data_IF_384908240544
#
_entry.id   IF_384908240544
#
_cell.length_a   1.000
_cell.length_b   1.000
_cell.length_c   1.000
_cell.angle_alpha   90.00
_cell.angle_beta   90.00
_cell.angle_gamma   90.00
#
_symmetry.space_group_name_H-M   'P 1'
#
loop_
_entity.id
_entity.type
_entity.pdbx_description
1 polymer ?
#
# COMPACT_ATOMS: atom_id res chain seq x y z
N UNK A 1 -9.18 28.83 -4.52
CA UNK A 1 -9.57 27.47 -4.85
C UNK A 1 -9.50 26.86 -6.33
N UNK A 2 -8.31 26.12 -6.29
CA UNK A 2 -8.25 25.48 -7.51
C UNK A 2 -8.85 24.32 -7.23
N UNK A 3 -9.98 23.95 -8.82
CA UNK A 3 -10.68 22.65 -9.14
C UNK A 3 -9.11 22.05 -9.59
N UNK A 4 -9.34 20.87 -8.83
CA UNK A 4 -7.88 19.77 -8.91
C UNK A 4 -8.75 18.39 -9.51
N UNK A 5 -8.36 18.09 -11.00
CA UNK A 5 -8.59 16.65 -10.96
C UNK A 5 -7.73 15.87 -10.32
N UNK A 6 -7.90 14.52 -10.11
CA UNK A 6 -7.35 13.08 -8.95
C UNK A 6 -5.99 13.00 -9.31
N UNK A 7 -5.52 13.12 -10.59
CA UNK A 7 -4.41 12.89 -11.59
C UNK A 7 -3.53 14.55 -11.18
N UNK A 8 -4.08 15.68 -11.43
CA UNK A 8 -3.47 16.65 -10.98
C UNK A 8 -2.89 16.86 -9.69
N UNK A 9 -3.69 16.18 -8.74
CA UNK A 9 -3.42 15.92 -7.49
C UNK A 9 -2.13 15.12 -6.81
N UNK A 10 -2.46 13.92 -7.82
CA UNK A 10 -1.50 12.83 -7.43
C UNK A 10 0.30 13.55 -8.18
N UNK A 11 0.22 14.35 -9.28
CA UNK A 11 1.47 14.68 -9.92
C UNK A 11 2.26 15.68 -9.05
N UNK A 12 1.32 16.57 -8.62
CA UNK A 12 1.72 17.98 -7.53
C UNK A 12 2.33 17.50 -6.45
N UNK A 13 1.70 16.14 -5.96
CA UNK A 13 2.22 15.32 -4.88
C UNK A 13 3.65 15.08 -4.66
N UNK A 14 4.36 14.89 -5.89
CA UNK A 14 5.42 13.97 -6.50
C UNK A 14 5.23 12.68 -6.67
N UNK A 15 4.14 11.87 -6.32
CA UNK A 15 3.84 10.27 -6.34
C UNK A 15 4.04 10.05 -8.12
N UNK A 16 3.49 10.71 -8.80
CA UNK A 16 3.70 10.54 -10.52
C UNK A 16 5.41 10.63 -10.82
N UNK A 17 5.85 11.12 -10.55
CA UNK A 17 7.26 11.14 -10.56
C UNK A 17 8.09 9.92 -10.10
N UNK A 18 7.71 9.36 -8.82
CA UNK A 18 7.96 8.19 -8.60
C UNK A 18 7.79 6.63 -9.03
N UNK A 19 6.80 7.05 -9.78
CA UNK A 19 6.25 5.54 -10.71
C UNK A 19 6.51 5.79 -11.75
N UNK A 20 7.60 6.18 -12.41
CA UNK A 20 7.73 6.63 -13.71
C UNK A 20 9.11 5.53 -13.83
N UNK A 21 8.61 4.21 -14.87
CA UNK A 21 9.81 3.24 -15.28
C UNK A 21 10.82 3.61 -15.90
N UNK A 22 10.52 4.75 -16.54
CA UNK A 22 11.78 5.14 -17.39
C UNK A 22 10.97 7.18 -18.09
N UNK A 23 12.02 7.66 -18.31
CA UNK A 23 11.42 8.74 -18.69
C UNK A 23 11.16 9.07 -20.08
N UNK A 24 11.02 7.85 -20.84
CA UNK A 24 10.72 7.71 -22.10
C UNK A 24 9.42 7.28 -22.16
N UNK A 25 9.02 6.69 -21.14
CA UNK A 25 7.66 6.14 -21.02
C UNK A 25 6.78 6.96 -20.19
N UNK A 26 5.74 7.71 -20.27
CA UNK A 26 4.54 8.00 -19.81
C UNK A 26 3.94 6.93 -18.82
N UNK A 27 4.34 6.75 -17.54
CA UNK A 27 4.08 5.60 -16.50
C UNK A 27 2.37 6.52 -16.18
N UNK A 28 1.66 6.24 -16.75
CA UNK A 28 0.20 6.81 -16.07
C UNK A 28 0.04 6.01 -14.57
N UNK A 29 -0.87 6.29 -13.68
CA UNK A 29 -1.00 5.71 -12.12
C UNK A 29 -2.60 5.15 -12.99
N UNK A 30 -2.64 3.60 -12.60
CA UNK A 30 -4.14 2.51 -12.77
C UNK A 30 -4.95 3.74 -12.03
N UNK A 31 -5.73 3.80 -13.58
CA UNK A 31 -7.39 4.18 -13.14
C UNK A 31 -8.04 4.22 -12.34
N UNK A 32 -8.05 5.41 -11.19
CA UNK A 32 -8.49 5.00 -9.96
C UNK A 32 -7.94 4.65 -8.65
N UNK A 33 -6.18 4.60 -8.78
CA UNK A 33 -5.35 4.81 -7.88
C UNK A 33 -5.68 6.32 -6.99
N UNK A 34 -5.25 7.21 -7.72
CA UNK A 34 -5.18 8.27 -7.24
C UNK A 34 -6.11 8.87 -6.10
N UNK A 35 -7.16 8.62 -6.64
CA UNK A 35 -8.56 8.69 -5.81
C UNK A 35 -8.63 8.29 -4.54
N UNK A 36 -8.04 6.86 -4.42
CA UNK A 36 -8.06 6.01 -3.26
C UNK A 36 -7.02 6.24 -2.47
N UNK A 37 -5.76 7.02 -2.79
CA UNK A 37 -4.62 7.35 -2.05
C UNK A 37 -5.04 8.50 -1.27
N UNK A 38 -5.62 9.19 -1.83
CA UNK A 38 -5.75 10.39 -1.53
C UNK A 38 -6.98 10.64 -0.18
N UNK A 39 -7.95 9.83 -0.42
CA UNK A 39 -8.94 9.39 0.24
C UNK A 39 -8.53 9.16 1.41
N UNK A 40 -7.52 8.10 1.67
CA UNK A 40 -7.12 7.28 2.55
C UNK A 40 -6.20 8.62 3.42
N UNK A 41 -5.50 9.06 2.48
CA UNK A 41 -4.90 9.60 3.63
C UNK A 41 -5.42 11.41 3.98
N UNK A 42 -5.97 12.38 3.16
CA UNK A 42 -7.05 13.06 3.29
C UNK A 42 -8.27 12.44 4.84
N UNK A 43 -8.03 10.98 4.82
CA UNK A 43 -8.96 10.30 6.02
C UNK A 43 -8.28 9.61 7.57
N UNK A 44 -7.41 9.33 6.92
CA UNK A 44 -6.54 9.09 7.88
C UNK A 44 -5.92 10.92 9.10
N UNK A 45 -5.64 11.68 7.85
CA UNK A 45 -5.18 12.93 8.32
C UNK A 45 -6.60 13.84 9.28
N UNK A 46 -8.13 13.76 8.74
CA UNK A 46 -9.13 13.91 9.81
C UNK A 46 -9.72 13.23 10.69
N UNK A 47 -9.17 11.89 11.01
CA UNK A 47 -9.35 10.86 11.66
C UNK A 47 -7.77 11.64 13.06
N UNK A 48 -6.94 11.73 12.32
CA UNK A 48 -5.78 12.33 13.29
C UNK A 48 -6.00 13.47 14.39
N UNK A 49 -7.01 14.64 13.39
CA UNK A 49 -7.28 15.53 14.32
C UNK A 49 -8.59 15.36 14.92
N UNK A 50 -9.65 14.81 14.32
CA UNK A 50 -10.68 14.34 15.59
C UNK A 50 -10.20 13.69 16.95
N UNK A 51 -9.40 13.03 16.58
CA UNK A 51 -8.99 12.56 17.85
C UNK A 51 -7.84 13.42 18.92
N UNK A 52 -7.33 13.65 18.17
CA UNK A 52 -6.63 15.20 18.77
C UNK A 52 -7.47 16.27 19.57
N UNK A 53 -8.71 16.38 18.57
CA UNK A 53 -9.29 17.17 19.45
C UNK A 53 -9.99 16.47 20.48
N UNK A 54 -11.00 15.82 20.00
CA UNK A 54 -11.38 14.42 21.70
C UNK A 54 -10.54 14.61 22.75
N UNK A 55 -9.21 14.13 22.70
CA UNK A 55 -8.59 13.36 23.46
C UNK A 55 -8.06 15.36 24.42
N UNK A 56 -7.95 16.62 23.47
CA UNK A 56 -7.72 17.95 24.04
C UNK A 56 -8.56 18.33 24.67
N UNK A 57 -10.13 18.03 24.77
CA UNK A 57 -11.39 18.59 25.36
C UNK A 57 -12.71 18.14 25.59
N UNK A 58 -12.06 16.89 26.76
CA UNK A 58 -13.10 16.04 27.12
C UNK A 58 -14.43 16.33 28.06
N UNK A 59 -14.54 17.71 27.98
CA UNK A 59 -15.87 18.19 29.42
C UNK A 59 -16.86 19.16 28.26
N UNK A 60 -16.40 20.05 26.98
CA UNK A 60 -17.11 20.94 26.64
C UNK A 60 -17.79 20.59 24.92
N UNK A 61 -19.02 20.98 24.97
CA UNK A 61 -19.46 20.36 23.01
C UNK A 61 -19.00 21.79 22.77
N UNK A 62 -18.26 21.61 21.69
CA UNK A 62 -18.04 22.81 20.77
C UNK A 62 -17.64 22.28 19.49
N UNK A 63 -18.25 23.16 18.38
CA UNK A 63 -17.97 22.82 16.97
C UNK A 63 -16.63 23.19 16.38
N UNK A 64 -15.84 22.19 15.80
CA UNK A 64 -14.67 22.39 14.97
C UNK A 64 -14.82 22.40 13.37
N UNK A 65 -14.18 23.45 12.76
CA UNK A 65 -14.10 23.60 10.94
C UNK A 65 -12.41 22.65 10.92
N UNK A 66 -12.28 21.52 10.30
CA UNK A 66 -11.47 20.94 10.24
C UNK A 66 -10.97 21.00 8.16
N UNK A 67 -9.95 21.60 7.94
CA UNK A 67 -9.69 21.63 6.50
C UNK A 67 -8.60 20.64 6.71
N UNK A 68 -8.59 19.76 5.40
CA UNK A 68 -7.42 18.94 5.02
C UNK A 68 -6.90 18.80 3.17
N UNK A 69 -6.01 19.52 3.12
CA UNK A 69 -5.32 19.48 1.80
C UNK A 69 -4.98 18.67 1.36
N UNK A 70 -5.64 18.27 0.00
CA UNK A 70 -5.47 16.22 -0.53
C UNK A 70 -3.86 16.74 -0.72
N UNK A 71 -3.49 17.39 -1.91
CA UNK A 71 -1.58 17.77 -2.16
C UNK A 71 -1.19 17.80 -1.05
N UNK A 72 -1.19 17.99 0.16
CA UNK A 72 -0.50 17.97 1.63
C UNK A 72 -0.62 16.63 2.20
N UNK A 73 -2.05 16.19 2.26
CA UNK A 73 -1.61 15.03 2.94
C UNK A 73 -0.82 13.65 2.20
N UNK A 74 -1.30 13.85 0.68
CA UNK A 74 -0.39 13.07 -0.07
C UNK A 74 1.32 13.24 0.04
N UNK A 75 1.40 14.61 0.10
CA UNK A 75 3.02 15.18 0.35
C UNK A 75 3.46 14.53 1.49
N UNK A 76 2.80 14.72 2.47
CA UNK A 76 3.03 13.55 3.65
C UNK A 76 3.88 12.39 3.85
N UNK A 77 2.83 11.34 2.87
CA UNK A 77 3.33 10.64 2.95
C UNK A 77 4.63 9.89 1.83
N UNK A 78 4.99 11.09 1.35
CA UNK A 78 6.15 10.74 0.66
C UNK A 78 7.37 11.39 1.08
N UNK A 79 8.15 9.99 2.11
CA UNK A 79 9.00 10.50 2.54
C UNK A 79 10.36 10.67 1.75
N UNK A 80 10.41 9.98 0.98
CA UNK A 80 12.11 10.08 0.49
C UNK A 80 12.12 10.91 -0.58
N UNK A 81 11.42 11.17 -1.33
CA UNK A 81 11.89 12.01 -2.65
C UNK A 81 11.84 13.74 -1.72
N UNK A 82 11.51 13.86 -0.81
CA UNK A 82 11.58 15.18 -0.25
C UNK A 82 12.92 15.51 0.87
N UNK A 83 12.86 14.20 1.48
CA UNK A 83 14.39 13.86 2.39
C UNK A 83 15.58 13.79 1.28
N UNK A 84 15.39 13.19 0.28
CA UNK A 84 17.14 13.15 -0.78
C UNK A 84 16.85 14.46 -1.51
N UNK A 85 16.17 15.38 -1.90
CA UNK A 85 15.98 16.51 -2.07
C UNK A 85 16.55 17.50 -1.37
N UNK A 86 16.35 17.26 0.28
CA UNK A 86 16.91 17.91 0.89
C UNK A 86 18.50 17.71 1.86
N UNK A 87 18.83 16.28 1.44
CA UNK A 87 20.31 15.66 1.89
C UNK A 87 21.02 15.97 0.59
N UNK A 88 20.75 16.13 -0.85
CA UNK A 88 21.24 16.23 -2.42
C UNK A 88 20.91 17.55 -2.83
N UNK A 89 21.04 18.75 -1.84
CA UNK A 89 21.28 20.09 -2.46
C UNK A 89 20.17 20.44 -3.62
N UNK A 90 19.57 19.55 -3.46
CA UNK A 90 18.10 19.93 -4.63
C UNK A 90 18.22 19.10 -5.63
N UNK A 91 19.39 18.20 -5.58
CA UNK A 91 19.64 17.65 -7.22
C UNK A 91 18.93 15.55 -7.03
N UNK A 92 17.79 15.54 -7.48
CA UNK A 92 16.94 14.57 -7.77
C UNK A 92 16.99 14.41 -9.28
N UNK A 93 18.33 13.52 -9.39
CA UNK A 93 17.87 12.87 -10.32
C UNK A 93 16.36 12.30 -10.32
N UNK A 94 15.41 12.24 -11.65
CA UNK A 94 14.62 11.49 -11.69
C UNK A 94 14.80 10.25 -12.76
N UNK A 95 15.93 10.19 -12.64
CA UNK A 95 16.71 8.74 -13.57
C UNK A 95 15.84 7.40 -12.53
N UNK A 96 15.56 6.17 -13.12
CA UNK A 96 14.92 5.21 -12.43
C UNK A 96 16.07 4.63 -12.36
N UNK A 97 17.28 5.29 -11.34
CA UNK A 97 18.40 4.56 -11.08
C UNK A 97 18.14 3.25 -9.86
N UNK A 98 16.91 3.85 -9.14
CA UNK A 98 16.26 2.38 -8.82
C UNK A 98 16.11 1.12 -9.30
N UNK A 99 15.54 1.34 -10.35
CA UNK A 99 15.28 0.13 -11.39
C UNK A 99 15.98 -0.65 -11.96
N UNK A 100 17.25 -0.72 -11.90
CA UNK A 100 18.34 -1.40 -12.15
C UNK A 100 19.28 -1.95 -11.34
N UNK A 101 19.48 -1.50 -10.04
CA UNK A 101 20.14 -2.01 -8.91
C UNK A 101 19.28 -2.09 -7.64
N UNK A 102 18.08 -2.18 -8.05
CA UNK A 102 17.21 -2.49 -6.90
C UNK A 102 16.49 -4.24 -7.27
N UNK A 103 17.05 -4.83 -7.69
CA UNK A 103 16.37 -6.18 -7.82
C UNK A 103 17.22 -6.85 -6.16
N UNK A 104 16.25 -7.57 -5.60
CA UNK A 104 14.91 -7.97 -6.55
C UNK A 104 13.59 -7.88 -5.89
N UNK A 105 13.75 -6.01 -5.47
CA UNK A 105 12.72 -5.25 -5.85
C UNK A 105 11.56 -5.55 -7.27
N UNK A 106 10.52 -6.00 -6.68
CA UNK A 106 9.68 -6.02 -7.96
C UNK A 106 8.41 -7.44 -7.75
N UNK A 107 7.80 -7.03 -9.00
CA UNK A 107 6.64 -8.27 -9.16
C UNK A 107 6.93 -8.95 -10.05
N UNK A 108 6.81 -10.82 -9.57
CA UNK A 108 7.81 -11.69 -9.80
C UNK A 108 6.58 -12.29 -10.31
N UNK A 109 6.63 -13.73 -11.77
CA UNK A 109 5.55 -14.28 -11.88
C UNK A 109 5.87 -15.90 -11.44
N UNK A 110 5.15 -16.80 -10.70
CA UNK A 110 5.15 -18.43 -9.68
C UNK A 110 3.99 -18.96 -10.79
N UNK A 111 4.11 -19.99 -10.19
CA UNK A 111 3.38 -21.22 -11.05
C UNK A 111 1.57 -21.13 -10.80
N UNK A 112 1.79 -20.20 -10.18
CA UNK A 112 0.39 -19.89 -9.59
C UNK A 112 -0.39 -18.81 -9.44
N UNK A 113 0.64 -17.84 -9.94
CA UNK A 113 0.22 -16.01 -9.83
C UNK A 113 1.35 -15.20 -9.60
N UNK A 114 1.54 -14.76 -8.79
CA UNK A 114 3.11 -13.91 -8.63
C UNK A 114 2.74 -13.04 -6.97
N UNK A 115 4.70 -12.67 -6.64
CA UNK A 115 5.11 -12.38 -5.91
C UNK A 115 5.73 -10.88 -5.76
N UNK A 116 5.49 -10.49 -4.52
CA UNK A 116 6.04 -8.93 -5.15
C UNK A 116 7.57 -9.12 -3.91
N UNK A 117 8.29 -8.48 -4.21
CA UNK A 117 9.80 -8.63 -3.37
C UNK A 117 9.72 -6.87 -3.10
N UNK A 118 10.12 -6.57 -1.52
CA UNK A 118 10.54 -4.96 -1.57
C UNK A 118 12.21 -5.20 -0.60
N UNK A 119 12.75 -4.24 -1.18
CA UNK A 119 13.91 -4.47 -0.07
C UNK A 119 15.29 -4.89 -1.08
N UNK A 120 16.14 -4.12 -1.52
CA UNK A 120 17.24 -4.83 -2.60
C UNK A 120 18.60 -4.40 -1.68
N UNK A 121 18.77 -4.11 -0.66
CA UNK A 121 19.55 -3.44 0.04
C UNK A 121 20.07 -4.56 0.83
N UNK A 122 21.29 -4.82 1.40
CA UNK A 122 22.05 -5.34 2.79
C UNK A 122 21.00 -5.36 4.46
N UNK A 123 20.52 -5.88 4.64
CA UNK A 123 21.02 -7.23 4.54
C UNK A 123 19.60 -8.13 3.65
N UNK A 124 18.45 -7.74 3.24
CA UNK A 124 17.82 -8.27 2.52
C UNK A 124 18.35 -9.22 1.24
N UNK A 125 18.92 -8.82 -0.20
CA UNK A 125 19.62 -9.03 -0.81
C UNK A 125 20.55 -10.51 -0.38
N UNK A 126 21.41 -10.31 0.21
CA UNK A 126 22.53 -11.54 0.99
C UNK A 126 20.96 -12.69 1.54
N UNK A 127 20.04 -12.65 2.19
CA UNK A 127 19.48 -13.52 2.21
C UNK A 127 18.73 -14.02 1.45
N UNK A 128 18.20 -13.43 0.54
CA UNK A 128 17.48 -13.69 -0.64
C UNK A 128 18.55 -14.66 -1.08
N UNK A 129 19.31 -14.08 -1.43
CA UNK A 129 20.69 -14.84 -2.40
C UNK A 129 20.50 -16.40 -1.72
N UNK A 130 20.65 -16.29 -1.01
CA UNK A 130 20.98 -17.49 0.29
C UNK A 130 19.46 -18.49 0.42
N UNK A 131 18.53 -17.67 0.24
CA UNK A 131 16.76 -18.47 0.15
C UNK A 131 17.25 -19.17 -1.01
N UNK A 132 17.60 -18.54 -2.40
CA UNK A 132 17.48 -19.23 -3.86
C UNK A 132 18.47 -20.08 -3.95
N UNK A 133 19.32 -20.48 -2.94
CA UNK A 133 20.53 -21.27 -3.11
C UNK A 133 21.54 -21.02 -3.68
N UNK A 134 21.99 -19.51 -4.02
CA UNK A 134 23.36 -19.14 -4.42
C UNK A 134 23.64 -18.08 -3.21
N UNK A 135 24.38 -18.98 -2.29
CA UNK A 135 25.17 -18.26 -1.25
C UNK A 135 25.90 -17.27 -1.32
N UNK A 136 27.05 -17.66 -2.40
CA UNK A 136 27.82 -17.05 -2.81
C UNK A 136 27.89 -15.68 -3.45
N UNK A 137 27.04 -15.64 -3.82
CA UNK A 137 26.33 -13.68 -4.28
C UNK A 137 25.69 -13.15 -2.92
N UNK A 138 25.87 -13.41 -2.00
CA UNK A 138 25.87 -12.83 -0.71
C UNK A 138 27.40 -12.26 -0.19
N UNK A 139 28.15 -12.92 -0.72
CA UNK A 139 29.69 -12.61 -0.68
C UNK A 139 30.22 -11.64 -1.75
N UNK A 140 29.73 -11.55 -2.84
CA UNK A 140 30.22 -11.32 -3.83
C UNK A 140 30.21 -9.66 -4.49
N UNK A 141 31.17 -8.73 -4.60
CA UNK A 141 31.37 -7.28 -4.91
C UNK A 141 30.26 -7.10 -5.86
N UNK A 142 30.47 -8.30 -6.97
CA UNK A 142 29.43 -7.60 -8.09
C UNK A 142 27.90 -7.59 -7.76
N UNK A 143 27.41 -7.60 -6.69
CA UNK A 143 26.52 -8.01 -6.11
C UNK A 143 26.07 -6.77 -5.38
N UNK A 144 26.87 -6.62 -4.27
CA UNK A 144 27.19 -5.87 -3.09
C UNK A 144 27.12 -4.23 -3.45
N UNK A 145 28.20 -3.82 -4.83
CA UNK A 145 28.32 -3.18 -5.00
C UNK A 145 27.15 -2.03 -6.12
N UNK A 146 26.60 -1.26 -5.21
CA UNK A 146 25.65 -0.32 -5.68
C UNK A 146 26.41 0.01 -7.35
N UNK A 147 27.24 0.49 -7.81
CA UNK A 147 27.97 0.85 -8.64
C UNK A 147 27.83 -0.19 -10.01
N UNK A 148 28.21 -1.63 -9.39
CA UNK A 148 28.47 -2.53 -10.50
C UNK A 148 26.87 -3.57 -10.78
N UNK A 149 26.69 -3.40 -9.44
CA UNK A 149 25.04 -4.40 -9.00
C UNK A 149 24.41 -4.12 -10.50
N UNK A 150 23.91 -2.64 -11.02
CA UNK A 150 23.21 -2.56 -12.47
C UNK A 150 23.18 -3.84 -13.66
N UNK A 151 24.59 -4.09 -13.93
CA UNK A 151 25.26 -4.81 -14.71
C UNK A 151 24.84 -6.31 -14.88
N UNK A 152 24.74 -6.34 -13.21
CA UNK A 152 24.48 -8.08 -13.48
C UNK A 152 23.15 -8.97 -12.66
N UNK A 153 22.30 -7.47 -13.00
CA UNK A 153 20.72 -7.92 -13.02
C UNK A 153 20.34 -8.99 -14.11
N UNK A 154 20.64 -9.26 -14.93
CA UNK A 154 20.45 -10.14 -16.20
C UNK A 154 21.09 -11.52 -15.53
N UNK A 155 22.48 -12.06 -14.55
CA UNK A 155 22.48 -12.99 -14.19
C UNK A 155 21.67 -13.68 -13.26
N UNK A 156 21.06 -12.29 -12.48
CA UNK A 156 20.64 -12.58 -11.12
C UNK A 156 19.17 -12.95 -11.57
N UNK A 157 18.40 -12.01 -12.67
CA UNK A 157 17.04 -12.77 -13.21
C UNK A 157 17.00 -13.95 -14.06
N UNK A 158 18.35 -14.64 -14.38
CA UNK A 158 18.27 -15.51 -14.82
C UNK A 158 18.32 -17.13 -14.23
N UNK A 159 18.74 -16.68 -12.99
CA UNK A 159 18.45 -18.13 -11.33
C UNK A 159 17.22 -17.38 -11.44
N UNK A 160 16.80 -16.44 -10.85
CA UNK A 160 15.54 -16.25 -9.58
C UNK A 160 14.44 -16.45 -10.28
N UNK A 161 14.07 -16.40 -11.73
CA UNK A 161 12.81 -16.39 -12.71
C UNK A 161 12.87 -17.86 -12.46
N UNK A 162 13.54 -19.10 -13.39
CA UNK A 162 13.14 -20.32 -13.11
C UNK A 162 12.72 -20.79 -11.60
N UNK A 163 13.68 -20.43 -10.56
CA UNK A 163 13.27 -20.57 -9.43
C UNK A 163 11.88 -20.45 -8.73
N UNK A 164 11.52 -19.07 -9.19
CA UNK A 164 10.39 -19.07 -8.91
C UNK A 164 8.91 -19.38 -9.73
N UNK A 165 9.27 -19.63 -10.92
CA UNK A 165 8.41 -20.49 -11.92
C UNK A 165 8.08 -22.06 -11.62
N UNK A 166 8.75 -22.31 -11.02
CA UNK A 166 9.13 -24.10 -10.02
C UNK A 166 7.97 -24.14 -8.93
N UNK A 167 7.64 -22.61 -8.59
CA UNK A 167 7.33 -23.00 -6.61
C UNK A 167 5.40 -21.63 -7.38
N UNK A 168 4.63 -22.45 -5.94
CA UNK A 168 3.52 -21.58 -5.66
C UNK A 168 4.08 -20.10 -4.80
N UNK A 169 3.36 -19.51 -5.12
CA UNK A 169 3.44 -18.03 -4.59
C UNK A 169 3.23 -18.15 -3.23
N UNK A 170 2.81 -18.71 -2.15
CA UNK A 170 2.60 -19.00 -0.97
C UNK A 170 4.17 -20.17 -0.94
N UNK A 171 4.65 -20.68 -1.37
CA UNK A 171 5.88 -21.59 -0.79
C UNK A 171 7.11 -20.45 -1.02
N UNK A 172 6.70 -19.25 -2.22
CA UNK A 172 7.88 -18.59 -2.37
C UNK A 172 8.13 -17.60 -0.73
N UNK A 173 6.62 -17.47 -0.69
CA UNK A 173 6.12 -16.58 0.89
C UNK A 173 6.74 -17.02 2.01
N UNK A 174 6.43 -18.73 1.49
CA UNK A 174 6.91 -19.02 3.47
C UNK A 174 8.57 -18.94 3.36
N UNK A 175 8.87 -19.66 2.16
CA UNK A 175 10.61 -19.83 2.32
C UNK A 175 10.96 -17.97 2.50
N UNK A 176 10.99 -17.05 1.84
CA UNK A 176 11.44 -16.09 2.18
C UNK A 176 11.35 -15.58 3.47
N UNK A 177 9.86 -15.46 4.06
CA UNK A 177 9.85 -14.99 5.67
C UNK A 177 10.60 -16.07 6.49
N UNK A 178 10.47 -17.34 5.86
CA UNK A 178 11.79 -18.05 6.87
C UNK A 178 13.71 -17.10 6.74
N UNK A 179 13.43 -16.70 5.85
CA UNK A 179 14.95 -16.45 5.42
C UNK A 179 14.83 -14.74 6.01
N UNK A 180 14.05 -14.26 6.43
CA UNK A 180 13.38 -12.67 6.60
C UNK A 180 14.12 -12.50 5.73
N UNK A 181 13.18 -12.27 4.24
CA UNK A 181 13.13 -11.90 3.01
C UNK A 181 11.82 -10.86 2.60
N UNK A 182 11.78 -9.92 2.74
CA UNK A 182 10.75 -9.15 2.35
C UNK A 182 10.37 -8.95 1.19
N UNK A 183 9.17 -10.71 1.07
CA UNK A 183 8.06 -10.63 -0.19
C UNK A 183 7.01 -11.31 0.17
N UNK A 184 5.68 -11.37 -0.59
CA UNK A 184 4.32 -11.30 -0.31
C UNK A 184 4.09 -11.71 -1.21
N UNK A 185 2.82 -12.82 -1.23
CA UNK A 185 1.92 -12.62 -2.50
C UNK A 185 1.01 -12.10 -2.83
N UNK A 186 0.85 -11.75 -4.47
CA UNK A 186 -0.40 -11.41 -4.88
C UNK A 186 -1.21 -11.80 -4.73
N UNK A 187 -2.50 -11.27 -3.96
CA UNK A 187 -3.62 -11.88 -3.59
C UNK A 187 -4.89 -11.76 -5.28
N UNK A 188 -5.39 -12.53 -4.64
CA UNK A 188 -6.74 -12.06 -5.75
C UNK A 188 -7.71 -12.12 -4.84
N UNK A 189 -8.88 -10.95 -5.19
CA UNK A 189 -9.85 -10.98 -3.98
C UNK A 189 -10.02 -11.71 -3.30
N UNK A 190 -10.36 -13.24 -3.76
CA UNK A 190 -10.72 -14.28 -2.98
C UNK A 190 -9.96 -14.77 -2.18
N UNK A 191 -8.50 -14.60 -2.68
CA UNK A 191 -7.79 -15.33 -1.64
C UNK A 191 -7.59 -14.44 -0.30
N UNK A 192 -7.71 -13.25 -1.28
CA UNK A 192 -7.37 -11.88 0.16
C UNK A 192 -8.64 -12.25 1.21
N UNK A 193 -9.83 -12.47 0.92
CA UNK A 193 -11.12 -12.60 1.88
C UNK A 193 -10.43 -13.90 3.24
N UNK A 194 -10.09 -15.14 1.91
CA UNK A 194 -10.06 -16.14 2.39
C UNK A 194 -8.61 -16.53 3.08
N UNK A 195 -7.81 -15.38 3.31
CA UNK A 195 -6.48 -15.45 4.09
C UNK A 195 -6.25 -15.45 5.63
N UNK A 196 -6.24 -16.85 6.18
CA UNK A 196 -6.06 -17.17 7.61
C UNK A 196 -5.93 -15.43 8.05
N UNK A 197 -4.78 -14.91 8.09
CA UNK A 197 -4.65 -13.87 8.60
C UNK A 197 -6.03 -12.81 8.57
N UNK A 198 -6.74 -12.24 7.57
CA UNK A 198 -7.70 -11.43 7.36
C UNK A 198 -8.85 -11.96 7.89
N UNK A 199 -9.22 -13.19 7.82
CA UNK A 199 -9.89 -14.07 9.04
C UNK A 199 -9.66 -13.96 10.48
N UNK A 200 -8.89 -14.52 10.55
CA UNK A 200 -8.86 -13.97 12.46
C UNK A 200 -8.77 -12.84 12.60
N UNK A 201 -8.31 -11.59 11.71
CA UNK A 201 -8.57 -10.48 12.05
C UNK A 201 -9.80 -9.34 11.96
N UNK A 202 -10.85 -10.62 11.59
CA UNK A 202 -12.45 -10.21 10.96
C UNK A 202 -12.43 -8.67 10.00
N UNK A 203 -11.65 -9.10 9.22
CA UNK A 203 -11.27 -7.83 8.16
C UNK A 203 -12.40 -7.84 7.14
N UNK A 204 -13.29 -8.13 6.93
CA UNK A 204 -14.35 -8.83 6.19
C UNK A 204 -15.33 -9.04 6.66
N UNK A 205 -16.93 -9.20 6.97
CA UNK A 205 -17.80 -9.09 7.20
C UNK A 205 -18.96 -9.10 6.27
N UNK A 206 -20.14 -10.38 6.20
CA UNK A 206 -21.26 -10.40 5.65
C UNK A 206 -22.04 -9.65 6.14
N UNK A 207 -23.02 -9.29 5.90
CA UNK A 207 -24.41 -8.82 5.80
C UNK A 207 -25.60 -8.65 4.74
N UNK A 208 -26.46 -8.84 5.23
CA UNK A 208 -27.94 -8.72 4.02
C UNK A 208 -28.45 -7.45 3.47
N UNK A 209 -27.94 -7.00 2.45
CA UNK A 209 -28.30 -6.14 1.27
C UNK A 209 -29.68 -6.23 0.98
N UNK A 210 -30.70 -5.25 0.92
CA UNK A 210 -31.90 -5.22 0.63
C UNK A 210 -31.74 -5.38 -1.37
N UNK A 211 -32.39 -6.09 -1.64
CA UNK A 211 -32.70 -5.96 -3.49
C UNK A 211 -31.40 -6.81 -3.88
N UNK A 212 -30.44 -7.35 -3.00
CA UNK A 212 -28.92 -7.80 -3.58
C UNK A 212 -29.03 -9.37 -2.63
N UNK A 213 -29.25 -9.63 -1.57
CA UNK A 213 -28.72 -10.84 -0.82
C UNK A 213 -27.59 -10.28 -0.20
N UNK A 214 -26.85 -11.37 0.15
CA UNK A 214 -25.65 -11.45 0.63
C UNK A 214 -24.42 -10.57 0.58
N UNK A 215 -24.17 -10.32 0.79
CA UNK A 215 -23.08 -9.78 0.70
C UNK A 215 -21.88 -9.35 1.64
N UNK A 216 -20.67 -9.78 0.69
CA UNK A 216 -19.00 -9.29 1.64
C UNK A 216 -18.45 -8.12 1.39
N UNK A 217 -18.41 -7.43 2.33
CA UNK A 217 -17.77 -5.94 2.47
C UNK A 217 -16.33 -6.06 3.35
N UNK A 218 -15.36 -5.08 3.24
CA UNK A 218 -14.14 -4.60 4.59
C UNK A 218 -14.93 -3.99 5.33
N UNK A 219 -14.50 -4.96 6.65
CA UNK A 219 -14.70 -4.37 7.82
C UNK A 219 -14.31 -3.01 8.31
N UNK A 220 -14.58 -2.53 9.14
CA UNK A 220 -13.74 -1.50 10.11
C UNK A 220 -12.31 -1.38 10.00
N UNK A 221 -11.63 -0.61 9.74
CA UNK A 221 -10.03 -0.36 9.24
C UNK A 221 -9.70 -0.83 10.83
N UNK A 222 -10.29 0.30 12.03
CA UNK A 222 -9.66 0.11 13.29
C UNK A 222 -10.71 -0.99 14.55
N UNK A 223 -9.89 -1.63 15.48
CA UNK A 223 -10.77 -2.65 16.60
C UNK A 223 -10.74 -2.15 17.79
N UNK A 224 -11.87 -1.95 18.15
CA UNK A 224 -11.97 -1.81 19.69
C UNK A 224 -11.70 -2.68 20.73
N UNK A 225 -10.60 -3.01 21.26
CA UNK A 225 -10.09 -4.06 22.09
C UNK A 225 -11.50 -4.11 23.63
N UNK A 226 -11.43 -3.00 23.63
CA UNK A 226 -12.28 -2.52 25.07
C UNK A 226 -13.49 -2.84 24.97
N UNK A 227 -14.88 -3.38 24.35
CA UNK A 227 -15.68 -3.57 23.98
C UNK A 227 -16.17 -4.68 23.01
N UNK A 228 -17.14 -5.40 23.78
CA UNK A 228 -17.57 -6.79 23.09
C UNK A 228 -18.57 -6.25 21.95
N UNK A 229 -18.67 -5.32 21.98
CA UNK A 229 -19.59 -5.17 20.69
C UNK A 229 -18.98 -4.95 19.38
N UNK A 230 -19.69 -6.03 18.36
CA UNK A 230 -19.59 -6.06 17.16
C UNK A 230 -20.37 -5.33 16.15
N UNK A 231 -19.25 -4.41 15.56
CA UNK A 231 -19.79 -3.24 14.55
C UNK A 231 -20.80 -4.06 13.35
N UNK A 232 -21.48 -3.90 13.00
CA UNK A 232 -22.94 -5.03 12.34
C UNK A 232 -23.02 -3.86 11.12
N UNK A 233 -22.76 -4.61 9.61
CA UNK A 233 -23.13 -3.51 8.94
C UNK A 233 -24.87 -3.96 8.81
N UNK A 234 -25.64 -2.98 7.90
CA UNK A 234 -27.23 -3.03 7.87
C UNK A 234 -26.67 -2.84 6.33
N UNK A 235 -28.44 -3.31 6.25
CA UNK A 235 -28.51 -2.65 4.47
C UNK A 235 -28.99 -1.08 4.95
N UNK A 236 -27.89 -0.79 3.33
CA UNK A 236 -27.93 0.83 2.83
C UNK A 236 -29.72 1.21 2.97
N UNK A 237 -29.86 2.19 3.51
CA UNK A 237 -31.30 2.74 3.54
C UNK A 237 -31.97 2.77 1.84
N UNK A 238 -33.05 2.95 1.33
CA UNK A 238 -33.56 3.49 0.14
C UNK A 238 -33.63 4.85 0.03
N UNK A 239 -34.02 5.26 -0.96
CA UNK A 239 -33.88 6.79 -1.07
C UNK A 239 -35.01 7.73 -0.29
N UNK A 240 -34.52 8.49 0.96
CA UNK A 240 -35.59 9.23 1.59
C UNK A 240 -36.09 8.35 2.84
N UNK A 241 -35.91 7.23 3.00
CA UNK A 241 -35.98 6.15 3.95
C UNK A 241 -36.27 6.65 5.66
N UNK A 242 -35.19 7.40 5.62
CA UNK A 242 -34.62 8.20 7.24
C UNK A 242 -35.26 9.48 7.19
N UNK A 243 -35.84 10.17 5.50
CA UNK A 243 -36.00 11.81 6.00
C UNK A 243 -36.93 11.86 6.87
N UNK A 244 -38.37 11.95 6.74
CA UNK A 244 -39.78 11.59 8.40
C UNK A 244 -38.90 11.77 9.72
N UNK A 245 -38.07 10.81 9.88
CA UNK A 245 -37.47 10.35 11.29
C UNK A 245 -36.05 11.40 11.91
N UNK A 246 -35.90 11.98 11.01
CA UNK A 246 -34.26 13.21 10.64
C UNK A 246 -35.33 14.25 10.97
N UNK A 247 -36.65 14.93 10.51
CA UNK A 247 -37.18 16.11 10.41
C UNK A 247 -37.84 15.75 11.99
N UNK A 248 -38.79 14.66 12.38
CA UNK A 248 -38.80 14.97 13.60
C UNK A 248 -37.69 14.66 14.59
N UNK A 249 -37.00 14.41 14.03
CA UNK A 249 -35.34 15.02 15.82
C UNK A 249 -35.28 15.97 15.74
N UNK A 250 -35.40 16.73 14.49
CA UNK A 250 -34.81 18.22 14.46
C UNK A 250 -36.25 19.52 14.83
N UNK A 251 -36.93 18.80 15.02
CA UNK A 251 -37.99 19.34 15.70
C UNK A 251 -39.07 20.43 14.92
#
# INVERSE_FOLDING_TARGET
NRQELDLSIFAQSTRLARQRPSMDKNSLAPVGYAPYTTAMQVGLTAGAIASAILWKNNSQPFAYHAEVSAVEALASNVDTPFVAWALTDGVMNYAPASGRAAYPTGVYECSDGHVQFTGADSPFFERCCIAIGRPEWAEDERFLDLDQKPDHREEFLAHIIPWLKARTKLEVFKIMQEAKVLCTPVFTVEEAINDPQAIARKSFTTFHQDGIGEVISPAYPFKEYMSDEEWNLTSAPKFGEHTQKVLEQLG
#
